data_IF_605129832433
#
_entry.id   IF_605129832433
#
_cell.length_a   1.000
_cell.length_b   1.000
_cell.length_c   1.000
_cell.angle_alpha   90.00
_cell.angle_beta   90.00
_cell.angle_gamma   90.00
#
_symmetry.space_group_name_H-M   'P 1'
#
loop_
_entity.id
_entity.type
_entity.pdbx_description
1 polymer ?
#
# COMPACT_ATOMS: atom_id res chain seq x y z
N UNK A 1 19.64 0.21 8.30
CA UNK A 1 17.88 0.58 7.30
C UNK A 1 17.82 -1.09 6.72
N UNK A 2 16.96 -1.96 6.58
CA UNK A 2 17.23 -2.62 5.50
C UNK A 2 15.37 -2.41 4.92
N UNK A 3 15.37 -2.18 3.73
CA UNK A 3 14.27 -2.13 2.59
C UNK A 3 14.12 -3.40 1.85
N UNK A 4 12.75 -4.37 2.57
CA UNK A 4 12.29 -5.63 1.86
C UNK A 4 11.19 -5.24 1.37
N UNK A 5 11.19 -5.30 -0.34
CA UNK A 5 10.07 -5.44 -1.22
C UNK A 5 9.59 -6.53 -1.15
N UNK A 6 7.87 -6.76 -1.08
CA UNK A 6 6.92 -7.84 -1.70
C UNK A 6 5.79 -7.30 -2.50
N UNK A 7 5.72 -8.38 -3.49
CA UNK A 7 5.00 -7.84 -4.37
C UNK A 7 4.39 -9.28 -4.96
N UNK A 8 2.93 -9.33 -5.69
CA UNK A 8 2.48 -9.82 -6.43
C UNK A 8 3.45 -9.89 -7.99
N UNK A 9 4.08 -11.57 -8.07
CA UNK A 9 4.66 -11.44 -9.39
C UNK A 9 4.11 -10.84 -10.56
N UNK A 10 3.07 -10.36 -10.96
CA UNK A 10 2.56 -10.00 -12.02
C UNK A 10 2.00 -11.09 -12.58
N UNK A 11 1.03 -11.19 -13.53
CA UNK A 11 0.71 -11.99 -14.76
C UNK A 11 -1.39 -12.70 -14.38
N UNK A 12 -1.54 -13.31 -14.80
CA UNK A 12 -2.58 -14.18 -14.98
C UNK A 12 -3.42 -15.52 -13.96
N UNK A 13 -2.92 -15.19 -13.58
CA UNK A 13 -2.75 -16.20 -12.24
C UNK A 13 -4.05 -16.71 -11.85
N UNK A 14 -4.69 -17.74 -12.28
CA UNK A 14 -5.84 -17.99 -11.56
C UNK A 14 -5.75 -18.60 -10.22
N UNK A 15 -6.61 -17.85 -9.07
CA UNK A 15 -6.44 -18.93 -7.70
C UNK A 15 -7.57 -20.20 -7.45
N UNK A 16 -6.82 -20.81 -6.26
CA UNK A 16 -7.85 -21.76 -6.08
C UNK A 16 -8.72 -21.40 -5.27
N UNK A 17 -9.54 -20.66 -5.07
CA UNK A 17 -10.82 -19.86 -4.26
C UNK A 17 -12.04 -20.55 -4.83
N UNK A 18 -12.90 -21.08 -4.42
CA UNK A 18 -14.17 -21.05 -4.75
C UNK A 18 -14.99 -20.05 -5.54
N UNK A 19 -15.60 -20.17 -6.47
CA UNK A 19 -16.03 -19.25 -7.45
C UNK A 19 -15.59 -17.75 -8.56
N UNK A 20 -13.75 -18.19 -8.42
CA UNK A 20 -12.53 -17.57 -9.14
C UNK A 20 -12.97 -18.24 -9.91
N UNK A 21 -13.43 -17.57 -11.64
CA UNK A 21 -13.38 -18.24 -12.67
C UNK A 21 -12.44 -17.68 -13.79
N UNK A 22 -11.54 -16.45 -13.63
CA UNK A 22 -10.74 -16.14 -14.63
C UNK A 22 -9.03 -15.75 -13.41
N UNK A 23 -8.19 -15.35 -14.35
CA UNK A 23 -6.92 -15.10 -13.35
C UNK A 23 -7.00 -13.72 -13.12
N UNK A 24 -6.31 -13.36 -12.37
CA UNK A 24 -6.19 -12.20 -11.50
C UNK A 24 -5.75 -11.01 -12.49
N UNK A 25 -5.12 -11.18 -13.24
CA UNK A 25 -5.05 -9.54 -14.64
C UNK A 25 -6.01 -9.47 -15.23
N UNK A 26 -7.05 -10.73 -15.72
CA UNK A 26 -8.26 -10.64 -16.27
C UNK A 26 -9.59 -9.36 -15.66
N UNK A 27 -9.52 -10.08 -14.07
CA UNK A 27 -10.46 -10.08 -13.37
C UNK A 27 -10.40 -7.87 -12.87
N UNK A 28 -8.46 -7.80 -12.84
CA UNK A 28 -8.53 -6.32 -12.64
C UNK A 28 -8.87 -5.59 -14.09
N UNK A 29 -9.05 -5.88 -14.92
CA UNK A 29 -10.12 -5.59 -16.30
C UNK A 29 -11.59 -5.71 -15.83
N UNK A 30 -12.00 -5.84 -14.86
CA UNK A 30 -13.37 -5.67 -14.56
C UNK A 30 -14.58 -4.69 -15.85
N UNK A 31 -13.91 -4.31 -16.29
CA UNK A 31 -15.06 -3.01 -17.07
C UNK A 31 -15.92 -2.52 -16.48
N UNK A 32 -16.10 -2.68 -14.97
CA UNK A 32 -17.30 -2.24 -13.78
C UNK A 32 -18.45 -3.60 -14.22
N UNK A 33 -17.82 -4.33 -14.37
CA UNK A 33 -19.01 -5.95 -14.84
C UNK A 33 -18.73 -6.27 -13.04
N UNK A 34 -19.99 -6.55 -12.33
CA UNK A 34 -20.39 -6.62 -11.23
C UNK A 34 -19.86 -7.99 -10.64
N UNK A 35 -19.97 -9.45 -11.61
CA UNK A 35 -19.16 -10.33 -11.89
C UNK A 35 -18.09 -10.39 -11.57
N UNK A 36 -17.51 -10.09 -12.23
CA UNK A 36 -15.86 -9.84 -11.96
C UNK A 36 -15.06 -9.18 -10.84
N UNK A 37 -15.79 -7.78 -10.32
CA UNK A 37 -15.71 -7.38 -9.30
C UNK A 37 -15.59 -8.01 -8.08
N UNK A 38 -16.92 -9.21 -8.11
CA UNK A 38 -17.09 -9.89 -6.69
C UNK A 38 -16.16 -10.82 -7.12
N UNK A 39 -15.86 -11.64 -7.96
CA UNK A 39 -14.54 -12.56 -7.90
C UNK A 39 -13.33 -11.60 -7.48
N UNK A 40 -12.94 -10.50 -8.34
CA UNK A 40 -11.59 -9.35 -7.53
C UNK A 40 -12.01 -9.33 -6.40
N UNK A 41 -12.61 -8.91 -5.49
CA UNK A 41 -12.56 -9.14 -3.94
C UNK A 41 -12.63 -10.35 -3.65
N UNK A 42 -13.04 -10.99 -3.92
CA UNK A 42 -12.38 -12.54 -3.44
C UNK A 42 -11.02 -12.30 -3.20
N UNK A 43 -9.73 -12.10 -3.99
CA UNK A 43 -8.81 -12.21 -3.95
C UNK A 43 -8.39 -10.74 -3.66
N UNK A 44 -8.96 -10.01 -3.41
CA UNK A 44 -8.09 -8.56 -2.73
C UNK A 44 -8.27 -8.23 -1.31
N UNK A 45 -9.80 -9.28 -0.90
CA UNK A 45 -9.78 -9.68 0.54
C UNK A 45 -8.75 -10.50 1.09
N UNK A 46 -8.34 -11.87 0.29
CA UNK A 46 -7.34 -12.53 1.11
C UNK A 46 -5.90 -11.87 0.97
N UNK A 47 -5.29 -11.06 0.26
CA UNK A 47 -4.32 -9.87 0.47
C UNK A 47 -4.28 -9.38 1.59
N UNK A 48 -5.63 -9.10 1.53
CA UNK A 48 -5.42 -7.59 2.64
C UNK A 48 -5.46 -8.46 4.14
N UNK A 49 -6.34 -10.09 4.07
CA UNK A 49 -5.81 -10.83 5.13
C UNK A 49 -4.69 -10.91 5.30
N UNK A 50 -3.77 -11.50 4.34
CA UNK A 50 -2.40 -11.79 4.06
C UNK A 50 -1.45 -10.42 5.20
N UNK A 51 -1.89 -9.40 4.27
CA UNK A 51 -1.12 -8.15 5.21
C UNK A 51 -1.64 -7.74 6.59
N UNK A 52 -2.91 -8.35 6.99
CA UNK A 52 -3.16 -8.10 8.47
C UNK A 52 -2.26 -9.14 9.41
N UNK A 53 -2.22 -10.12 8.85
CA UNK A 53 -1.42 -11.38 9.29
C UNK A 53 -0.19 -10.86 9.82
N UNK A 54 0.24 -9.92 8.75
CA UNK A 54 1.95 -9.56 8.65
C UNK A 54 2.39 -9.07 9.83
N UNK A 55 0.90 -7.70 9.97
CA UNK A 55 1.34 -6.63 10.96
C UNK A 55 1.13 -7.47 12.59
N UNK A 56 0.04 -8.40 12.39
CA UNK A 56 0.51 -9.00 13.84
C UNK A 56 1.59 -9.81 13.97
N UNK A 57 2.69 -10.42 13.33
CA UNK A 57 3.41 -11.52 12.95
C UNK A 57 4.55 -10.11 13.69
N UNK A 58 4.66 -8.93 13.43
CA UNK A 58 5.36 -7.74 13.52
C UNK A 58 5.37 -7.40 15.47
N UNK A 59 3.77 -6.72 15.21
CA UNK A 59 3.39 -6.71 16.37
C UNK A 59 3.78 -8.07 17.45
N UNK A 60 3.52 -9.35 17.20
CA UNK A 60 4.35 -10.65 18.56
C UNK A 60 5.90 -10.40 18.59
N UNK A 61 6.51 -10.32 17.40
CA UNK A 61 8.10 -10.62 17.02
C UNK A 61 8.29 -9.71 17.75
N UNK A 62 9.39 -9.89 18.72
CA UNK A 62 10.11 -8.55 19.72
C UNK A 62 11.56 -8.73 19.22
N UNK A 63 12.30 -7.40 18.95
CA UNK A 63 13.55 -7.14 18.60
C UNK A 63 14.08 -7.69 19.98
N UNK A 64 15.75 -7.68 20.33
CA UNK A 64 16.41 -8.15 21.32
C UNK A 64 16.66 -7.11 22.48
N UNK A 65 15.90 -5.93 22.36
CA UNK A 65 15.55 -5.02 23.18
C UNK A 65 13.61 -5.35 24.13
N UNK A 66 13.35 -6.49 23.58
CA UNK A 66 11.61 -6.47 23.74
C UNK A 66 10.83 -5.51 23.36
N UNK A 67 10.89 -5.23 22.33
CA UNK A 67 10.12 -4.38 21.42
C UNK A 67 9.70 -4.63 20.51
N UNK A 68 8.14 -4.46 19.97
CA UNK A 68 7.61 -4.94 18.89
C UNK A 68 8.36 -4.37 17.75
N UNK A 69 8.45 -5.71 16.58
CA UNK A 69 9.42 -5.60 15.43
C UNK A 69 8.41 -4.00 14.86
N UNK A 70 7.01 -4.53 15.11
CA UNK A 70 6.30 -2.87 14.47
C UNK A 70 6.69 -1.55 14.45
N UNK A 71 7.15 -1.55 15.96
CA UNK A 71 7.84 -0.04 16.49
C UNK A 71 8.89 0.28 15.75
N UNK A 72 9.53 -0.60 15.14
CA UNK A 72 11.11 0.02 14.41
C UNK A 72 10.56 -0.48 13.11
N UNK A 73 9.30 -1.05 12.51
CA UNK A 73 9.86 -1.05 10.95
C UNK A 73 7.98 -0.28 10.44
N UNK A 74 8.85 0.49 9.55
CA UNK A 74 7.25 1.24 8.71
C UNK A 74 7.08 0.24 7.41
N UNK A 75 5.94 -0.02 7.14
CA UNK A 75 4.97 -0.96 6.44
C UNK A 75 4.26 -0.03 5.46
N UNK A 76 4.33 -0.15 4.22
CA UNK A 76 3.68 0.49 3.59
C UNK A 76 2.60 -0.84 2.73
N UNK A 77 1.70 -0.62 2.17
CA UNK A 77 0.94 -1.71 1.42
C UNK A 77 0.15 -0.80 0.45
N UNK A 78 0.17 -1.52 -1.01
CA UNK A 78 -0.75 -0.42 -1.77
C UNK A 78 -0.89 -0.44 -3.18
N UNK A 79 -1.59 -0.43 -4.44
CA UNK A 79 -1.27 -0.65 -5.36
C UNK A 79 -0.64 0.76 -6.48
N UNK A 80 0.54 0.53 -7.78
CA UNK A 80 0.92 0.81 -8.44
C UNK A 80 -0.66 1.81 -9.42
N UNK A 81 -1.81 0.94 -9.11
CA UNK A 81 -2.84 1.53 -9.92
C UNK A 81 -4.05 1.81 -9.27
N UNK A 82 -4.76 2.84 -9.17
CA UNK A 82 -6.13 3.39 -8.51
C UNK A 82 -7.18 2.88 -9.61
N UNK A 83 -6.93 2.53 -10.40
CA UNK A 83 -8.03 1.70 -11.44
C UNK A 83 -7.16 1.22 -12.46
N UNK A 84 -7.51 -0.33 -12.13
CA UNK A 84 -6.31 -1.32 -13.14
C UNK A 84 -7.13 -1.43 -14.74
N UNK A 85 -8.31 -1.18 -15.09
CA UNK A 85 -9.11 -1.16 -16.22
C UNK A 85 -9.03 -0.18 -17.30
N UNK A 86 -8.13 0.67 -16.88
CA UNK A 86 -7.75 1.95 -17.43
C UNK A 86 -6.44 2.30 -17.28
N UNK A 87 -5.73 1.47 -16.73
CA UNK A 87 -4.38 1.75 -16.06
C UNK A 87 -3.91 3.14 -15.77
N UNK A 88 -4.58 3.43 -14.77
CA UNK A 88 -4.63 4.57 -14.06
C UNK A 88 -4.16 4.51 -13.05
N UNK A 89 -2.73 5.24 -12.94
CA UNK A 89 -1.94 5.62 -11.84
C UNK A 89 -2.18 6.77 -11.02
N UNK A 90 -3.89 6.90 -10.76
CA UNK A 90 -4.32 8.56 -10.12
C UNK A 90 -5.39 7.65 -9.20
N UNK A 91 -5.49 8.21 -7.64
CA UNK A 91 -6.01 7.85 -6.67
C UNK A 91 -5.49 6.21 -6.25
N UNK A 92 -3.85 6.51 -5.86
CA UNK A 92 -3.73 5.44 -5.43
C UNK A 92 -4.06 4.93 -3.88
N UNK A 93 -4.20 3.71 -4.11
CA UNK A 93 -4.63 3.06 -2.15
C UNK A 93 -3.69 2.78 -1.55
N UNK A 94 -3.30 3.46 -0.62
CA UNK A 94 -1.84 3.61 0.48
C UNK A 94 -2.37 3.42 2.17
N UNK A 95 -1.61 2.75 2.71
CA UNK A 95 -1.56 2.08 3.68
C UNK A 95 -0.48 2.30 4.13
N UNK A 96 -0.16 3.48 5.32
CA UNK A 96 1.20 3.20 6.09
C UNK A 96 1.12 3.12 7.32
N UNK A 97 1.84 2.55 7.98
CA UNK A 97 1.98 2.07 9.79
C UNK A 97 2.77 1.39 10.14
N UNK A 98 3.66 1.21 11.58
CA UNK A 98 4.63 0.90 12.57
C UNK A 98 5.46 1.79 12.54
N UNK A 99 6.83 1.90 12.84
CA UNK A 99 7.72 2.70 12.92
C UNK A 99 8.15 3.82 13.51
N UNK A 100 6.86 3.99 14.34
CA UNK A 100 6.29 4.88 15.52
C UNK A 100 5.05 6.04 14.65
N UNK A 101 4.68 5.75 13.89
CA UNK A 101 3.91 6.76 12.81
C UNK A 101 2.38 6.57 13.49
N UNK A 102 1.84 7.95 13.47
CA UNK A 102 0.57 8.02 13.76
C UNK A 102 -0.58 7.24 13.22
N UNK A 103 -1.37 6.54 13.80
CA UNK A 103 -2.03 5.82 12.47
C UNK A 103 -3.91 6.28 13.41
N UNK A 104 -4.47 5.43 12.70
CA UNK A 104 -6.04 5.74 12.64
C UNK A 104 -6.80 6.51 11.76
N UNK A 105 -6.50 7.12 10.85
CA UNK A 105 -6.57 8.58 9.40
C UNK A 105 -6.79 7.90 8.80
N UNK A 106 -7.64 8.37 8.10
CA UNK A 106 -7.95 8.01 6.59
C UNK A 106 -7.57 9.83 5.83
N UNK A 107 -6.15 9.85 4.85
CA UNK A 107 -6.27 11.21 4.28
C UNK A 107 -6.39 11.04 2.93
N UNK A 108 -7.69 11.66 2.71
CA UNK A 108 -8.19 12.04 1.25
C UNK A 108 -6.87 13.46 0.69
N UNK A 109 -6.46 13.39 -0.07
CA UNK A 109 -5.81 13.87 -1.22
C UNK A 109 -6.75 14.94 -2.69
N UNK A 110 -7.52 16.08 -2.55
CA UNK A 110 -8.23 16.21 -3.33
C UNK A 110 -7.15 16.45 -4.68
N UNK A 111 -7.94 16.47 -5.76
CA UNK A 111 -6.93 17.09 -7.25
C UNK A 111 -7.10 18.46 -7.61
N UNK A 112 -6.08 19.10 -8.01
CA UNK A 112 -6.13 20.65 -8.14
C UNK A 112 -5.86 20.61 -9.78
N UNK A 113 -6.80 20.28 -10.84
CA UNK A 113 -6.73 20.18 -11.95
C UNK A 113 -6.38 18.55 -12.58
N UNK A 114 -4.94 18.50 -13.35
CA UNK A 114 -4.40 17.57 -13.40
C UNK A 114 -3.28 17.18 -12.70
N UNK A 115 -3.21 17.71 -11.31
CA UNK A 115 -2.31 17.98 -10.93
C UNK A 115 -2.52 17.24 -9.65
N UNK A 116 -2.44 16.40 -8.51
CA UNK A 116 -2.70 15.44 -7.76
C UNK A 116 -1.52 15.66 -6.68
N UNK A 117 -1.58 15.04 -5.18
CA UNK A 117 -0.23 15.08 -4.38
C UNK A 117 0.48 13.92 -4.74
N UNK A 118 1.70 14.42 -5.22
CA UNK A 118 2.73 13.23 -5.81
C UNK A 118 2.73 12.26 -4.04
N UNK A 119 2.78 10.68 -4.67
CA UNK A 119 3.10 9.76 -3.76
C UNK A 119 4.48 9.70 -3.23
N UNK A 120 5.67 10.35 -4.14
CA UNK A 120 6.68 11.01 -3.42
C UNK A 120 6.48 11.69 -3.02
N UNK A 121 5.98 12.43 -2.12
CA UNK A 121 5.37 13.33 -0.65
C UNK A 121 5.86 12.30 0.62
N UNK A 122 5.03 11.29 0.13
CA UNK A 122 4.64 10.15 1.39
C UNK A 122 6.12 9.89 1.38
N UNK A 123 6.99 9.28 0.44
CA UNK A 123 8.67 8.92 0.11
C UNK A 123 9.50 9.61 0.80
N UNK A 124 9.55 11.12 0.97
CA UNK A 124 10.24 11.98 1.70
C UNK A 124 10.03 11.58 2.78
N UNK A 125 8.67 11.82 3.56
CA UNK A 125 8.28 11.55 4.86
C UNK A 125 8.70 10.34 5.51
N UNK A 126 8.97 9.06 4.85
CA UNK A 126 9.32 7.58 5.68
C UNK A 126 10.69 7.59 5.54
N UNK A 127 11.50 8.67 4.10
CA UNK A 127 12.77 8.51 4.19
C UNK A 127 13.89 9.48 5.41
N UNK A 128 12.65 10.65 5.87
CA UNK A 128 13.21 11.22 6.72
C UNK A 128 12.83 10.42 8.10
N UNK A 129 11.60 9.48 8.31
CA UNK A 129 11.65 8.90 9.93
C UNK A 129 12.30 7.91 9.50
N UNK A 130 13.18 7.51 8.54
CA UNK A 130 13.88 6.15 8.65
C UNK A 130 15.53 7.25 8.93
N UNK A 131 15.69 8.49 9.44
CA UNK A 131 17.27 9.19 9.51
C UNK A 131 17.50 9.58 8.24
N UNK A 132 17.24 9.80 7.03
CA UNK A 132 17.65 10.14 6.21
C UNK A 132 17.08 11.81 6.01
N UNK A 133 18.23 12.33 5.68
CA UNK A 133 18.21 13.71 5.68
C UNK A 133 17.78 14.17 4.17
N UNK A 134 16.52 14.29 4.17
CA UNK A 134 16.14 14.90 2.59
C UNK A 134 14.90 15.28 2.14
N UNK A 135 15.29 16.46 1.57
CA UNK A 135 13.65 17.38 1.38
C UNK A 135 12.72 17.10 0.08
N UNK A 136 13.75 16.09 -0.93
CA UNK A 136 13.04 16.08 -1.87
C UNK A 136 13.29 14.38 -2.40
N UNK A 137 12.54 13.48 -2.82
CA UNK A 137 12.53 12.52 -3.76
C UNK A 137 11.49 12.22 -4.83
N UNK A 138 12.30 12.28 -6.32
CA UNK A 138 11.46 12.09 -7.78
C UNK A 138 10.93 13.61 -7.65
N UNK A 139 9.74 13.38 -8.08
CA UNK A 139 8.93 14.58 -8.16
C UNK A 139 8.23 14.71 -6.90
N UNK A 140 8.94 14.70 -5.45
CA UNK A 140 7.80 15.63 -4.38
C UNK A 140 8.22 16.72 -4.81
N UNK A 141 6.76 17.76 -3.99
CA UNK A 141 7.02 18.80 -4.17
C UNK A 141 6.90 19.72 -2.33
N UNK A 142 6.70 18.56 -1.67
CA UNK A 142 6.83 18.98 -0.27
C UNK A 142 6.71 17.17 0.68
N UNK A 143 6.47 17.02 2.02
CA UNK A 143 6.41 16.23 2.77
C UNK A 143 5.04 16.08 2.96
N UNK A 144 4.89 14.78 4.24
CA UNK A 144 3.54 14.39 4.72
C UNK A 144 3.76 14.68 6.41
N UNK A 145 4.80 14.81 7.27
CA UNK A 145 4.99 14.82 8.35
C UNK A 145 3.80 15.17 9.16
N UNK A 146 3.44 16.05 8.77
CA UNK A 146 2.16 16.90 9.63
C UNK A 146 1.14 15.54 9.74
N UNK A 147 0.89 14.46 8.86
CA UNK A 147 0.42 13.61 8.96
C UNK A 147 0.53 11.90 9.57
N UNK A 148 2.02 12.18 9.64
CA UNK A 148 2.23 11.03 10.26
C UNK A 148 2.72 11.06 11.51
N UNK A 149 2.98 12.26 12.10
CA UNK A 149 2.88 12.62 13.93
C UNK A 149 4.58 12.93 13.63
#
# INVERSE_FOLDING_TARGET
TNVIPFGHPGGNRLFPFDGITYGYHSLTHHGKRPDLLKELTVIETFYTKQFAGFLDLLKKTKDSEGRPLLDSTVVMFGSGMGNASSHSSRNLPVMVTGGGLKGGNHHRFERKGRDGRPLCDLYVSILQKLGLETDRFSTSSANLNHLLG
#
